data_IF_742013220838
#
_entry.id   IF_742013220838
#
_cell.length_a   1.000
_cell.length_b   1.000
_cell.length_c   1.000
_cell.angle_alpha   90.00
_cell.angle_beta   90.00
_cell.angle_gamma   90.00
#
_symmetry.space_group_name_H-M   'P 1'
#
loop_
_entity.id
_entity.type
_entity.pdbx_description
1 polymer ?
#
# COMPACT_ATOMS: atom_id res chain seq x y z
N UNK A 1 -29.55 57.02 -28.28
CA UNK A 1 -30.34 55.89 -28.00
C UNK A 1 -30.31 55.20 -27.27
N UNK A 2 -30.31 54.73 -25.94
CA UNK A 2 -29.43 53.62 -25.41
C UNK A 2 -29.17 52.22 -25.76
N UNK A 3 -27.96 51.68 -26.29
CA UNK A 3 -28.00 50.53 -26.93
C UNK A 3 -28.34 49.16 -26.15
N UNK A 4 -29.49 48.60 -26.69
CA UNK A 4 -29.92 47.27 -26.39
C UNK A 4 -29.04 46.48 -26.16
N UNK A 5 -29.13 46.30 -24.63
CA UNK A 5 -27.95 44.83 -24.53
C UNK A 5 -29.01 43.82 -24.43
N UNK A 6 -28.05 42.50 -25.57
CA UNK A 6 -28.22 41.53 -26.10
C UNK A 6 -28.24 40.20 -25.45
N UNK A 7 -28.93 39.82 -24.61
CA UNK A 7 -28.83 38.42 -23.95
C UNK A 7 -28.42 37.08 -24.80
N UNK A 8 -27.09 36.39 -25.19
CA UNK A 8 -26.60 35.40 -26.20
C UNK A 8 -27.00 34.53 -26.05
N UNK A 9 -27.74 33.57 -26.96
CA UNK A 9 -28.01 32.43 -27.25
C UNK A 9 -26.55 31.14 -26.12
N UNK A 10 -27.18 29.96 -25.87
CA UNK A 10 -26.25 28.94 -25.32
C UNK A 10 -25.17 28.74 -26.54
N UNK A 11 -25.15 28.46 -27.67
CA UNK A 11 -24.61 27.98 -28.57
C UNK A 11 -23.58 29.06 -28.98
N UNK A 12 -24.23 30.49 -29.12
CA UNK A 12 -23.63 32.09 -29.13
C UNK A 12 -22.57 32.04 -28.50
N UNK A 13 -22.36 31.96 -26.78
CA UNK A 13 -21.93 31.96 -25.89
C UNK A 13 -20.79 31.02 -25.47
N UNK A 14 -21.10 29.53 -26.00
CA UNK A 14 -19.83 28.51 -26.11
C UNK A 14 -19.00 28.96 -27.03
N UNK A 15 -19.50 29.53 -28.26
CA UNK A 15 -18.50 29.62 -29.33
C UNK A 15 -17.64 30.67 -28.87
N UNK A 16 -17.97 31.73 -28.66
CA UNK A 16 -17.33 33.35 -28.02
C UNK A 16 -16.08 32.62 -27.13
N UNK A 17 -16.47 31.52 -26.22
CA UNK A 17 -15.30 31.31 -25.22
C UNK A 17 -14.68 30.35 -25.63
N UNK A 18 -14.73 29.66 -26.75
CA UNK A 18 -14.14 29.07 -27.26
C UNK A 18 -13.59 29.24 -27.56
N UNK A 19 -13.51 30.22 -28.95
CA UNK A 19 -12.53 31.27 -29.34
C UNK A 19 -11.48 32.04 -28.77
N UNK A 20 -11.69 32.28 -27.55
CA UNK A 20 -10.93 32.92 -26.51
C UNK A 20 -10.06 31.94 -26.09
N UNK A 21 -10.30 30.90 -25.46
CA UNK A 21 -9.34 30.08 -25.43
C UNK A 21 -8.37 29.45 -26.83
N UNK A 22 -8.59 29.54 -27.75
CA UNK A 22 -8.05 28.72 -28.69
C UNK A 22 -6.91 30.14 -28.43
N UNK A 23 -6.84 31.58 -28.40
CA UNK A 23 -6.07 32.81 -28.15
C UNK A 23 -5.46 32.74 -27.09
N UNK A 24 -5.95 32.54 -25.93
CA UNK A 24 -5.65 32.24 -24.53
C UNK A 24 -5.55 31.27 -23.92
N UNK A 25 -5.07 30.24 -24.22
CA UNK A 25 -5.49 28.80 -23.32
C UNK A 25 -5.19 28.74 -21.77
N UNK A 26 -4.30 28.88 -21.23
CA UNK A 26 -4.28 29.65 -19.85
C UNK A 26 -5.21 30.90 -19.31
N UNK A 27 -6.06 31.27 -20.67
CA UNK A 27 -7.51 32.16 -19.36
C UNK A 27 -7.94 31.92 -18.29
N UNK A 28 -7.88 31.93 -17.16
CA UNK A 28 -8.95 31.60 -16.14
C UNK A 28 -10.49 32.15 -16.61
N UNK A 29 -11.56 31.74 -15.81
CA UNK A 29 -13.07 32.53 -15.46
C UNK A 29 -12.87 33.61 -16.19
N UNK A 30 -12.52 34.77 -14.83
CA UNK A 30 -12.57 35.83 -14.53
C UNK A 30 -11.92 36.60 -16.26
N UNK A 31 -10.95 36.37 -16.47
CA UNK A 31 -10.59 37.03 -17.97
C UNK A 31 -10.57 36.50 -18.90
N UNK A 32 -11.96 35.07 -19.09
CA UNK A 32 -12.34 34.67 -20.25
C UNK A 32 -13.87 35.91 -19.96
N UNK A 33 -14.19 35.96 -19.57
CA UNK A 33 -15.35 36.49 -18.83
C UNK A 33 -15.34 38.10 -19.41
N UNK A 34 -14.50 38.65 -19.08
CA UNK A 34 -13.82 40.19 -19.62
C UNK A 34 -13.82 39.87 -21.10
N UNK A 35 -12.52 39.28 -22.01
CA UNK A 35 -12.71 39.24 -22.73
C UNK A 35 -14.15 38.74 -23.89
N UNK A 36 -14.93 37.92 -23.62
CA UNK A 36 -16.36 38.46 -23.91
C UNK A 36 -17.23 39.25 -24.13
N UNK A 37 -17.18 40.13 -22.95
CA UNK A 37 -17.74 41.75 -22.73
C UNK A 37 -16.59 42.61 -23.81
N UNK A 38 -15.52 42.34 -24.15
CA UNK A 38 -14.83 43.38 -24.94
C UNK A 38 -14.82 43.16 -26.48
N UNK A 39 -14.96 41.61 -26.75
CA UNK A 39 -15.14 41.03 -28.31
C UNK A 39 -16.65 41.55 -28.25
N UNK A 40 -17.27 41.46 -27.49
CA UNK A 40 -18.74 41.85 -27.66
C UNK A 40 -19.57 42.92 -26.57
N UNK A 41 -19.18 43.96 -26.75
CA UNK A 41 -19.90 44.74 -25.63
C UNK A 41 -21.39 45.03 -25.64
N UNK A 42 -22.03 44.78 -26.51
CA UNK A 42 -23.38 44.86 -26.53
C UNK A 42 -24.03 43.54 -25.65
N UNK A 43 -23.42 42.40 -25.44
CA UNK A 43 -23.93 41.19 -24.77
C UNK A 43 -23.82 41.61 -23.27
N UNK A 44 -25.34 40.58 -22.78
CA UNK A 44 -24.95 41.16 -21.47
C UNK A 44 -24.87 39.38 -20.92
N UNK A 45 -23.87 38.79 -20.25
CA UNK A 45 -23.15 37.98 -19.79
C UNK A 45 -23.02 38.16 -18.18
N UNK A 46 -23.14 36.89 -17.19
CA UNK A 46 -22.30 36.93 -16.15
C UNK A 46 -20.86 35.82 -15.93
N UNK A 47 -20.25 36.38 -15.39
CA UNK A 47 -19.32 35.43 -15.02
C UNK A 47 -19.45 34.53 -14.66
N UNK A 48 -20.82 33.96 -14.00
CA UNK A 48 -20.93 32.82 -13.20
C UNK A 48 -21.86 32.26 -14.55
N UNK A 49 -22.13 32.50 -15.75
CA UNK A 49 -23.16 32.17 -17.09
C UNK A 49 -21.71 31.37 -17.94
N UNK A 50 -20.76 31.86 -17.90
CA UNK A 50 -19.10 32.02 -18.32
C UNK A 50 -18.81 30.44 -17.71
N UNK A 51 -18.75 30.84 -16.29
CA UNK A 51 -18.65 29.35 -15.78
C UNK A 51 -18.74 28.65 -15.89
N UNK A 52 -20.36 28.59 -15.90
CA UNK A 52 -20.86 27.50 -16.09
C UNK A 52 -20.75 26.60 -17.74
N UNK A 53 -20.64 26.97 -18.66
CA UNK A 53 -20.50 26.84 -20.37
C UNK A 53 -18.72 26.55 -20.33
N UNK A 54 -17.99 27.18 -19.67
CA UNK A 54 -16.17 26.79 -19.42
C UNK A 54 -16.34 25.15 -18.90
N UNK A 55 -16.71 25.29 -17.61
CA UNK A 55 -16.88 23.70 -17.55
C UNK A 55 -17.47 22.79 -18.11
N UNK A 56 -18.50 22.71 -18.25
CA UNK A 56 -19.54 22.24 -19.38
C UNK A 56 -18.58 21.95 -20.08
N UNK A 57 -17.83 22.81 -20.80
CA UNK A 57 -16.85 22.35 -22.24
C UNK A 57 -15.13 21.40 -21.85
N UNK A 58 -15.39 21.87 -20.38
CA UNK A 58 -14.04 20.64 -20.39
C UNK A 58 -12.70 22.22 -20.13
N UNK A 59 -12.83 23.71 -20.50
CA UNK A 59 -12.39 24.61 -20.97
C UNK A 59 -12.16 25.30 -19.07
N UNK A 60 -11.73 24.84 -18.54
CA UNK A 60 -11.31 25.45 -17.20
C UNK A 60 -9.67 24.70 -16.81
N UNK A 61 -9.24 25.88 -16.90
CA UNK A 61 -8.07 25.63 -15.88
C UNK A 61 -7.29 25.15 -14.62
N UNK A 62 -8.51 24.88 -13.81
CA UNK A 62 -7.98 23.98 -12.38
C UNK A 62 -8.61 22.64 -13.27
N UNK A 63 -7.12 21.63 -13.15
CA UNK A 63 -7.20 20.42 -13.08
C UNK A 63 -8.46 20.18 -12.00
N UNK A 64 -9.02 19.12 -12.92
CA UNK A 64 -10.34 18.43 -12.47
C UNK A 64 -9.94 18.43 -10.73
N UNK A 65 -10.61 18.59 -9.72
CA UNK A 65 -10.19 18.67 -8.69
C UNK A 65 -10.25 17.06 -8.87
N UNK A 66 -8.79 16.69 -7.85
CA UNK A 66 -8.36 14.81 -7.90
C UNK A 66 -10.01 14.41 -7.14
N UNK A 67 -11.14 13.75 -8.04
CA UNK A 67 -11.84 13.01 -7.80
C UNK A 67 -11.11 11.68 -6.24
N UNK A 68 -11.94 12.08 -5.57
CA UNK A 68 -11.28 11.14 -4.56
C UNK A 68 -11.28 9.69 -4.49
N UNK A 69 -10.27 8.89 -4.09
CA UNK A 69 -10.26 7.46 -5.05
C UNK A 69 -11.67 6.93 -4.50
N UNK A 70 -11.79 5.98 -5.90
CA UNK A 70 -13.09 4.88 -5.05
C UNK A 70 -12.35 3.86 -4.19
N UNK A 71 -12.83 4.07 -3.12
CA UNK A 71 -12.72 2.70 -2.08
C UNK A 71 -13.44 1.70 -2.07
N UNK A 72 -12.99 0.37 -1.94
CA UNK A 72 -13.59 -0.78 -1.37
C UNK A 72 -14.21 -0.36 0.29
N UNK A 73 -14.81 -1.43 0.53
CA UNK A 73 -15.40 -1.92 1.98
C UNK A 73 -16.93 -1.84 1.86
N UNK A 74 -17.80 -2.15 2.39
CA UNK A 74 -19.22 -2.03 3.20
C UNK A 74 -19.30 -1.22 4.21
N UNK A 75 -20.13 -0.11 4.13
CA UNK A 75 -20.20 0.88 5.12
C UNK A 75 -20.85 0.06 6.82
N UNK A 76 -21.35 -0.43 6.22
CA UNK A 76 -22.54 -1.25 7.75
C UNK A 76 -21.23 -2.97 7.85
N UNK A 77 -20.32 -3.45 7.01
CA UNK A 77 -19.62 -4.45 7.91
C UNK A 77 -18.35 -4.09 7.97
N UNK A 78 -17.90 -3.83 9.03
CA UNK A 78 -16.29 -3.61 9.41
C UNK A 78 -15.16 -4.81 9.31
N UNK A 79 -15.58 -5.81 8.74
CA UNK A 79 -14.83 -6.93 8.58
C UNK A 79 -14.83 -6.86 6.85
N UNK A 80 -15.55 -6.10 6.20
CA UNK A 80 -15.07 -6.04 4.35
C UNK A 80 -13.46 -4.91 4.82
N UNK A 81 -12.90 -6.16 4.34
CA UNK A 81 -11.12 -5.07 4.31
C UNK A 81 -11.52 -3.68 3.03
N UNK A 82 -11.34 -2.63 3.56
CA UNK A 82 -11.08 -1.47 2.77
C UNK A 82 -9.57 -1.02 1.85
N UNK A 83 -10.01 -1.08 0.61
CA UNK A 83 -8.69 -0.65 -0.04
C UNK A 83 -8.71 0.39 -1.47
N UNK A 84 -7.90 1.09 -1.90
CA UNK A 84 -8.35 1.53 -3.35
C UNK A 84 -7.07 1.56 -4.13
N UNK A 85 -6.58 2.25 -4.88
CA UNK A 85 -6.03 1.94 -6.16
C UNK A 85 -5.16 3.20 -5.94
N UNK A 86 -4.01 3.48 -5.94
CA UNK A 86 -3.29 4.76 -5.51
C UNK A 86 -3.57 5.01 -7.00
N UNK A 87 -3.68 6.69 -7.13
CA UNK A 87 -3.96 7.37 -8.40
C UNK A 87 -1.84 8.11 -8.43
N UNK A 88 -1.39 8.10 -7.43
CA UNK A 88 0.39 8.17 -7.48
C UNK A 88 1.30 6.87 -8.22
N UNK A 89 0.59 5.30 -8.22
CA UNK A 89 1.31 4.64 -8.84
C UNK A 89 1.22 4.30 -9.95
N UNK A 90 2.21 4.43 -10.34
CA UNK A 90 2.50 4.07 -12.08
C UNK A 90 2.54 2.73 -12.76
N UNK A 91 1.81 1.82 -12.93
CA UNK A 91 1.34 0.39 -13.11
C UNK A 91 2.29 0.50 -14.21
N UNK A 92 2.11 1.07 -15.43
CA UNK A 92 3.24 1.12 -16.63
C UNK A 92 4.78 1.19 -16.50
N UNK A 93 5.12 2.34 -15.45
CA UNK A 93 5.89 2.17 -15.04
C UNK A 93 6.64 0.75 -14.64
N UNK A 94 6.02 0.14 -13.61
CA UNK A 94 6.32 -1.36 -12.92
C UNK A 94 6.47 -2.23 -14.30
N UNK A 95 5.35 -2.39 -15.09
CA UNK A 95 5.03 -3.65 -16.05
C UNK A 95 4.10 -2.68 -17.02
N UNK A 96 4.52 -3.41 -18.95
CA UNK A 96 3.86 -2.97 -19.51
C UNK A 96 2.43 -4.30 -19.43
N UNK A 97 2.66 -4.97 -18.79
CA UNK A 97 1.84 -6.13 -18.74
C UNK A 97 0.79 -6.37 -17.42
N UNK A 98 0.72 -4.67 -17.03
CA UNK A 98 -0.46 -5.09 -15.63
C UNK A 98 -0.82 -3.50 -15.74
N UNK A 99 -1.80 -3.83 -15.31
CA UNK A 99 -3.26 -2.62 -14.68
C UNK A 99 -4.18 -2.59 -13.76
N UNK A 100 -3.97 -2.17 -13.21
CA UNK A 100 -5.30 -2.04 -12.03
C UNK A 100 -6.27 -1.32 -11.80
N UNK A 101 -7.71 -2.27 -11.49
CA UNK A 101 -8.96 -1.92 -11.62
C UNK A 101 -9.59 -2.21 -10.31
N UNK A 102 -10.81 -1.63 -10.19
CA UNK A 102 -12.27 -1.57 -8.81
C UNK A 102 -12.63 -2.99 -9.25
N UNK A 103 -12.45 -3.82 -8.94
CA UNK A 103 -13.51 -5.25 -8.95
C UNK A 103 -14.88 -4.86 -8.68
N UNK A 104 -15.15 -4.49 -7.00
CA UNK A 104 -16.33 -4.83 -6.70
C UNK A 104 -16.04 -4.10 -5.26
N UNK A 105 -16.91 -4.01 -4.48
CA UNK A 105 -16.93 -3.73 -2.51
C UNK A 105 -16.76 -4.70 -1.60
N UNK A 106 -16.77 -5.69 -2.24
CA UNK A 106 -16.07 -6.92 -1.31
C UNK A 106 -14.82 -7.43 -1.46
N UNK A 107 -14.21 -7.50 -2.53
CA UNK A 107 -13.06 -7.82 -3.56
C UNK A 107 -11.73 -6.61 -3.30
N UNK A 108 -12.79 -5.45 -3.32
CA UNK A 108 -11.46 -4.73 -3.89
C UNK A 108 -11.13 -4.46 -4.89
N UNK A 109 -9.68 -3.94 -4.68
CA UNK A 109 -8.88 -3.96 -6.05
C UNK A 109 -8.25 -4.79 -6.72
N UNK A 110 -7.86 -4.95 -8.01
CA UNK A 110 -7.49 -6.38 -8.58
C UNK A 110 -6.34 -5.40 -9.68
N UNK A 111 -5.82 -6.67 -10.19
CA UNK A 111 -4.60 -6.41 -10.74
C UNK A 111 -5.30 -7.21 -12.08
N UNK A 112 -4.78 -6.68 -13.21
CA UNK A 112 -5.19 -7.43 -14.69
C UNK A 112 -4.30 -7.19 -15.52
N UNK A 113 -4.27 -8.33 -16.40
CA UNK A 113 -3.33 -8.40 -17.61
C UNK A 113 -3.48 -7.33 -18.50
N UNK A 114 -2.80 -6.26 -19.32
CA UNK A 114 -3.18 -4.89 -20.03
C UNK A 114 -2.57 -5.91 -21.14
N UNK A 115 -2.19 -7.13 -21.62
CA UNK A 115 -1.59 -7.24 -22.34
C UNK A 115 -1.63 -8.84 -22.45
N UNK A 116 -1.40 -10.07 -23.62
CA UNK A 116 -1.52 -11.32 -23.13
C UNK A 116 0.16 -11.41 -22.93
N UNK A 117 0.16 -12.61 -22.00
CA UNK A 117 1.34 -12.92 -21.17
C UNK A 117 1.52 -14.29 -21.14
N UNK A 118 2.45 -14.70 -21.45
CA UNK A 118 3.01 -16.40 -21.76
C UNK A 118 3.47 -16.77 -20.38
N UNK A 119 3.26 -17.95 -20.38
CA UNK A 119 3.71 -19.10 -19.21
C UNK A 119 5.38 -18.87 -19.29
N UNK A 120 4.96 -18.79 -17.84
CA UNK A 120 6.69 -18.43 -17.36
C UNK A 120 7.40 -16.92 -17.44
N UNK A 121 6.87 -16.24 -18.52
CA UNK A 121 6.99 -14.71 -18.68
C UNK A 121 6.87 -14.08 -16.76
N UNK A 122 8.25 -13.54 -16.35
CA UNK A 122 7.96 -12.53 -15.64
C UNK A 122 7.15 -11.26 -15.64
N UNK A 123 6.31 -11.02 -14.66
CA UNK A 123 5.52 -10.16 -15.09
C UNK A 123 6.09 -8.74 -14.41
N UNK A 124 6.29 -8.65 -13.42
CA UNK A 124 6.99 -7.70 -12.62
C UNK A 124 8.27 -8.36 -11.33
N UNK A 125 9.36 -7.59 -10.88
CA UNK A 125 9.55 -7.43 -9.78
C UNK A 125 9.59 -6.37 -8.64
N UNK A 126 8.94 -6.85 -7.58
CA UNK A 126 9.24 -5.88 -6.88
C UNK A 126 10.05 -5.53 -5.44
N UNK A 127 10.26 -4.95 -4.88
CA UNK A 127 11.23 -4.35 -3.26
C UNK A 127 9.76 -4.08 -2.62
N UNK A 128 9.60 -4.11 -1.40
CA UNK A 128 8.73 -4.26 -0.27
C UNK A 128 8.50 -2.26 0.26
N UNK A 129 7.70 -1.98 0.07
CA UNK A 129 7.24 -0.64 0.74
C UNK A 129 7.35 -0.67 2.57
N UNK A 130 7.08 -1.58 3.51
CA UNK A 130 7.45 -1.64 4.48
C UNK A 130 7.93 -3.52 4.88
N UNK A 131 8.84 -3.56 5.41
CA UNK A 131 9.49 -4.97 5.74
C UNK A 131 9.75 -4.99 6.56
N UNK A 132 9.27 -5.86 7.60
CA UNK A 132 10.14 -6.86 8.80
C UNK A 132 10.12 -8.23 8.33
N UNK A 133 11.25 -9.15 8.41
CA UNK A 133 11.73 -10.60 8.36
C UNK A 133 11.03 -11.32 9.15
N UNK A 134 10.78 -12.76 9.25
CA UNK A 134 10.67 -13.72 9.95
C UNK A 134 11.87 -13.65 11.31
N UNK A 135 11.77 -14.00 12.39
CA UNK A 135 12.48 -13.74 13.56
C UNK A 135 13.77 -13.92 13.72
N UNK A 136 14.15 -15.72 13.09
CA UNK A 136 15.06 -15.89 12.55
C UNK A 136 16.12 -15.16 11.74
N UNK A 137 15.41 -14.63 10.56
CA UNK A 137 16.50 -13.81 9.76
C UNK A 137 16.37 -12.54 10.61
N UNK A 138 15.80 -12.01 11.39
CA UNK A 138 15.92 -10.88 11.98
C UNK A 138 16.83 -10.90 13.31
N UNK A 139 16.82 -12.25 13.52
CA UNK A 139 17.97 -12.15 14.98
C UNK A 139 19.45 -12.55 14.55
N UNK A 140 19.69 -13.07 13.08
CA UNK A 140 20.63 -12.92 11.98
C UNK A 140 21.08 -11.85 11.64
N UNK A 141 20.30 -10.54 11.33
CA UNK A 141 20.58 -9.29 11.47
C UNK A 141 21.02 -8.38 12.37
N UNK A 142 20.33 -8.88 13.41
CA UNK A 142 20.73 -7.93 14.48
C UNK A 142 22.79 -8.68 15.21
N UNK A 143 22.56 -9.67 14.83
CA UNK A 143 24.15 -9.71 15.36
C UNK A 143 25.16 -10.02 14.14
N UNK A 144 24.65 -9.12 13.05
CA UNK A 144 25.47 -8.70 11.85
C UNK A 144 25.75 -9.92 11.50
N UNK A 145 25.46 -11.02 11.46
CA UNK A 145 25.29 -12.50 10.32
C UNK A 145 24.13 -12.11 9.14
N UNK A 146 23.32 -11.55 9.12
CA UNK A 146 22.74 -11.02 7.87
C UNK A 146 22.40 -9.14 7.67
N UNK A 147 22.01 -9.07 6.20
CA UNK A 147 22.08 -7.38 5.92
C UNK A 147 20.98 -7.20 6.80
N UNK A 148 20.61 -6.00 7.60
CA UNK A 148 19.93 -5.06 8.49
C UNK A 148 18.68 -4.80 7.29
N UNK A 149 18.52 -4.50 6.27
CA UNK A 149 17.62 -3.98 5.39
C UNK A 149 16.96 -5.63 4.62
N UNK A 150 18.05 -6.21 3.97
CA UNK A 150 16.95 -7.57 2.71
C UNK A 150 17.34 -8.99 3.60
N UNK A 151 18.18 -8.65 4.62
CA UNK A 151 18.25 -10.10 5.45
C UNK A 151 19.21 -11.15 4.78
N UNK A 152 20.10 -10.48 3.70
CA UNK A 152 20.78 -11.53 2.63
C UNK A 152 21.71 -11.94 3.74
N UNK A 153 22.43 -13.32 4.28
CA UNK A 153 23.26 -14.28 4.90
C UNK A 153 24.18 -13.21 4.33
N UNK A 154 25.25 -12.91 5.43
CA UNK A 154 26.38 -12.23 5.21
C UNK A 154 27.46 -13.12 5.43
N UNK A 155 27.71 -14.31 4.82
CA UNK A 155 28.23 -14.64 5.31
C UNK A 155 30.55 -14.87 4.92
N UNK A 156 30.47 -13.67 4.21
CA UNK A 156 31.87 -13.69 3.73
C UNK A 156 31.75 -11.76 3.61
N UNK A 157 31.79 -10.94 4.45
CA UNK A 157 32.05 -9.55 4.55
C UNK A 157 33.11 -9.68 3.01
N UNK A 158 32.32 -8.59 2.42
CA UNK A 158 33.41 -8.33 1.31
C UNK A 158 32.93 -6.76 1.23
N UNK A 159 33.91 -6.19 0.26
CA UNK A 159 34.28 -4.44 0.72
C UNK A 159 33.15 -3.67 0.19
N UNK A 160 32.05 -4.27 -0.37
CA UNK A 160 30.45 -3.68 -0.50
C UNK A 160 30.21 -3.13 1.04
N UNK A 161 30.23 -4.37 1.83
CA UNK A 161 29.79 -4.75 3.18
C UNK A 161 29.68 -3.19 3.77
N UNK A 162 28.63 -2.80 4.51
CA UNK A 162 28.43 -1.76 5.73
C UNK A 162 28.25 -1.91 6.68
N UNK A 163 28.06 -1.08 7.67
CA UNK A 163 27.60 -1.41 8.91
C UNK A 163 27.32 0.21 9.34
N UNK A 164 26.65 -0.13 10.61
CA UNK A 164 25.92 1.01 11.28
C UNK A 164 27.05 2.01 11.98
N UNK A 165 27.24 3.01 12.04
CA UNK A 165 28.10 3.78 12.84
C UNK A 165 27.83 3.84 13.79
N UNK A 166 26.63 3.48 14.57
CA UNK A 166 26.04 3.26 15.90
C UNK A 166 25.85 2.01 16.82
N UNK A 167 25.80 0.78 15.64
CA UNK A 167 25.57 -0.17 16.57
C UNK A 167 25.89 -1.46 15.67
N UNK A 168 25.52 -2.54 15.84
CA UNK A 168 26.12 -3.91 15.27
C UNK A 168 25.58 -4.51 14.29
N UNK A 169 24.70 -3.06 13.41
CA UNK A 169 23.96 -3.90 12.43
C UNK A 169 24.86 -3.69 10.90
N UNK A 170 25.00 -4.80 10.55
CA UNK A 170 25.66 -4.75 8.92
C UNK A 170 24.78 -5.00 7.72
N UNK A 171 25.16 -4.29 6.49
CA UNK A 171 24.11 -4.29 5.06
C UNK A 171 24.95 -4.90 4.16
N UNK A 172 24.64 -5.11 3.10
CA UNK A 172 25.03 -6.03 2.46
C UNK A 172 25.87 -5.27 1.26
N UNK A 173 25.21 -3.83 0.93
CA UNK A 173 25.85 -2.61 0.08
C UNK A 173 25.30 -1.52 0.48
N UNK A 174 25.68 0.00 0.27
CA UNK A 174 25.56 1.06 0.72
C UNK A 174 23.97 1.50 0.44
N UNK A 175 23.57 1.00 -0.55
CA UNK A 175 22.23 1.18 -0.77
C UNK A 175 21.18 0.61 0.50
N UNK A 176 21.35 -0.72 0.70
CA UNK A 176 20.33 -1.30 2.00
C UNK A 176 20.57 -0.63 2.92
N UNK A 177 22.15 -0.02 3.34
CA UNK A 177 22.38 0.92 5.00
C UNK A 177 21.48 1.94 4.14
N UNK A 178 21.55 2.83 3.06
CA UNK A 178 20.82 4.07 3.23
C UNK A 178 19.45 4.11 3.16
N UNK A 179 18.75 2.72 2.61
CA UNK A 179 17.14 2.24 2.91
C UNK A 179 16.89 2.16 4.06
N UNK A 180 17.67 1.50 4.63
CA UNK A 180 17.38 1.27 6.01
C UNK A 180 17.50 2.48 7.14
N UNK A 181 18.11 3.55 6.69
CA UNK A 181 18.42 4.79 7.90
C UNK A 181 17.13 5.52 7.65
N UNK A 182 16.69 5.75 6.18
CA UNK A 182 15.98 6.52 5.50
C UNK A 182 14.25 6.42 6.06
N UNK A 183 14.66 4.85 6.37
CA UNK A 183 12.65 4.00 6.24
C UNK A 183 12.63 3.46 7.72
N UNK A 184 13.50 3.55 8.60
CA UNK A 184 13.28 2.57 9.69
C UNK A 184 14.59 2.71 10.94
N UNK A 185 15.93 2.34 10.29
CA UNK A 185 17.18 2.27 11.18
C UNK A 185 17.20 3.37 11.63
N UNK A 186 17.30 4.62 11.68
CA UNK A 186 17.66 5.59 12.43
C UNK A 186 16.97 5.76 13.98
N UNK A 187 15.54 5.56 14.14
CA UNK A 187 14.63 5.43 15.14
C UNK A 187 14.79 4.02 15.70
N UNK A 188 14.85 2.92 15.02
CA UNK A 188 14.65 1.28 15.50
C UNK A 188 16.33 1.28 16.13
N UNK A 189 17.56 2.05 15.95
CA UNK A 189 18.79 1.56 16.24
C UNK A 189 18.88 1.72 17.68
N UNK A 190 19.03 0.32 18.39
CA UNK A 190 18.96 0.70 19.71
C UNK A 190 20.37 1.43 20.58
N UNK A 191 21.15 1.92 19.56
CA UNK A 191 22.39 2.54 20.18
C UNK A 191 21.80 4.29 20.79
N UNK A 192 20.40 4.37 19.60
CA UNK A 192 20.45 6.15 19.47
C UNK A 192 19.30 6.00 20.50
N UNK A 193 18.17 5.21 19.89
CA UNK A 193 17.40 5.45 20.39
C UNK A 193 16.76 3.73 21.67
N UNK A 194 17.23 3.82 22.73
CA UNK A 194 17.53 3.02 24.07
C UNK A 194 16.17 2.32 24.43
N UNK A 195 15.03 3.32 24.56
CA UNK A 195 13.65 2.98 24.64
C UNK A 195 13.15 2.07 23.59
N UNK A 196 13.58 2.24 22.51
CA UNK A 196 12.83 0.77 21.41
C UNK A 196 13.74 -0.47 22.01
N UNK A 197 14.00 -0.78 22.78
CA UNK A 197 14.80 -2.05 23.21
C UNK A 197 13.50 -2.56 24.12
N UNK A 198 12.83 -2.23 24.75
CA UNK A 198 11.60 -2.65 25.52
C UNK A 198 10.49 -3.16 24.85
N UNK A 199 10.49 -2.35 23.72
CA UNK A 199 9.68 -2.90 22.76
C UNK A 199 9.62 -3.97 21.65
N UNK A 200 11.17 -4.00 21.31
CA UNK A 200 11.81 -5.28 20.49
C UNK A 200 11.74 -6.38 21.45
N UNK A 201 12.28 -6.12 22.75
CA UNK A 201 12.53 -7.41 23.56
C UNK A 201 11.21 -8.26 23.91
N UNK A 202 9.82 -7.23 23.98
CA UNK A 202 8.79 -7.24 24.46
C UNK A 202 8.07 -8.70 23.38
N UNK A 203 8.21 -7.84 22.02
CA UNK A 203 7.95 -8.61 20.71
C UNK A 203 8.63 -9.60 20.24
N UNK A 204 10.02 -9.91 20.34
CA UNK A 204 10.83 -10.42 20.51
C UNK A 204 10.45 -12.08 21.46
N UNK A 205 10.18 -11.69 22.53
CA UNK A 205 9.36 -12.96 23.50
C UNK A 205 8.21 -13.42 23.43
N UNK A 206 7.23 -12.60 22.60
CA UNK A 206 5.44 -12.95 22.33
C UNK A 206 5.78 -13.42 20.49
N UNK A 207 6.97 -13.50 20.29
CA UNK A 207 6.85 -14.35 18.90
C UNK A 207 6.51 -13.03 17.82
N UNK A 208 6.03 -11.97 18.11
CA UNK A 208 4.63 -11.47 17.12
C UNK A 208 5.51 -10.53 16.62
N UNK A 209 5.19 -10.56 14.83
CA UNK A 209 5.97 -10.10 13.89
C UNK A 209 5.33 -8.83 13.87
N UNK A 210 3.69 -8.42 14.13
CA UNK A 210 3.15 -7.47 13.26
C UNK A 210 3.42 -5.95 13.89
N UNK A 211 3.80 -5.82 15.24
CA UNK A 211 3.89 -4.67 15.53
C UNK A 211 5.07 -4.02 15.46
N UNK A 212 6.16 -5.29 15.03
CA UNK A 212 8.01 -4.78 14.52
C UNK A 212 7.36 -4.35 13.16
N UNK A 213 6.75 -4.81 12.41
CA UNK A 213 6.24 -4.46 11.03
C UNK A 213 5.50 -2.29 11.06
N UNK A 214 4.09 -2.54 12.34
CA UNK A 214 3.66 -1.26 12.32
C UNK A 214 5.18 -0.29 12.85
N UNK A 215 5.97 -0.75 14.10
CA UNK A 215 7.02 0.13 14.31
C UNK A 215 7.74 0.66 12.59
N UNK A 216 8.28 -0.02 12.17
CA UNK A 216 8.89 -0.02 11.24
C UNK A 216 7.88 1.29 10.19
N UNK A 217 7.06 0.92 9.98
CA UNK A 217 6.04 1.66 9.17
C UNK A 217 5.51 3.54 10.02
N UNK A 218 5.74 3.63 10.95
CA UNK A 218 5.52 4.36 12.17
C UNK A 218 6.53 5.28 11.62
N UNK A 219 8.02 4.35 11.53
CA UNK A 219 9.53 5.36 11.51
C UNK A 219 9.30 5.63 9.96
N UNK A 220 8.79 5.16 9.07
CA UNK A 220 9.15 5.44 7.85
C UNK A 220 8.01 6.91 7.84
N UNK A 221 6.87 7.12 8.35
CA UNK A 221 6.00 7.93 8.41
C UNK A 221 6.86 9.27 9.08
N UNK A 222 7.24 9.02 10.49
CA UNK A 222 8.62 10.16 10.94
C UNK A 222 9.66 10.21 9.85
N UNK A 223 10.52 9.29 9.53
CA UNK A 223 11.45 9.66 8.80
C UNK A 223 11.00 10.72 7.63
N UNK A 224 10.07 10.18 6.95
CA UNK A 224 9.15 10.73 5.54
C UNK A 224 9.14 12.42 5.87
N UNK A 225 8.48 12.46 6.82
CA UNK A 225 7.79 14.26 7.06
C UNK A 225 9.08 15.02 7.62
N UNK A 226 10.93 14.70 8.11
CA UNK A 226 11.49 15.22 8.12
C UNK A 226 12.02 15.23 6.66
N UNK A 227 11.78 14.66 5.58
CA UNK A 227 12.47 14.71 4.04
C UNK A 227 11.44 15.73 3.62
N UNK A 228 9.93 15.90 4.04
CA UNK A 228 8.97 16.32 3.44
C UNK A 228 8.00 15.35 2.45
N UNK A 229 8.41 14.37 2.38
CA UNK A 229 7.61 13.24 1.70
C UNK A 229 6.38 12.43 2.25
N UNK A 230 5.94 13.31 3.75
CA UNK A 230 4.82 12.61 4.05
C UNK A 230 3.47 12.10 3.37
N UNK A 231 3.11 12.90 2.92
CA UNK A 231 2.01 13.11 2.17
C UNK A 231 1.98 11.34 0.81
N UNK A 232 3.12 11.64 0.42
CA UNK A 232 3.19 10.32 -0.63
C UNK A 232 3.35 9.09 -0.01
N UNK A 233 4.01 8.94 1.47
CA UNK A 233 4.02 8.02 2.46
C UNK A 233 2.54 7.66 2.96
N UNK A 234 2.09 8.46 3.32
CA UNK A 234 0.53 8.24 3.81
C UNK A 234 -0.28 7.77 2.58
N UNK A 235 -0.10 8.44 1.40
CA UNK A 235 -0.89 8.00 0.26
C UNK A 235 -1.04 6.50 0.01
N UNK A 236 0.24 5.98 -0.32
CA UNK A 236 0.67 4.93 -0.54
C UNK A 236 0.14 4.02 1.04
N UNK A 237 0.30 3.47 2.15
CA UNK A 237 -0.09 3.29 3.04
C UNK A 237 -1.89 3.29 3.25
N UNK A 238 -2.44 4.19 2.86
CA UNK A 238 -3.94 4.34 2.90
C UNK A 238 -4.41 3.08 1.88
N UNK A 239 -3.72 3.38 0.71
CA UNK A 239 -3.97 2.20 -0.25
C UNK A 239 -4.16 0.70 -0.15
N UNK A 240 -3.76 0.09 0.88
CA UNK A 240 -3.51 -0.90 1.41
C UNK A 240 -4.11 -1.50 2.05
N UNK A 241 -4.66 -2.87 1.42
CA UNK A 241 -5.91 -3.24 2.18
C UNK A 241 -5.97 -2.95 3.65
N UNK A 242 -6.87 -2.87 4.67
CA UNK A 242 -7.01 -2.65 5.73
C UNK A 242 -8.37 -3.28 6.41
N UNK A 243 -8.51 -3.91 7.58
CA UNK A 243 -9.16 -4.46 8.41
C UNK A 243 -8.95 -4.32 9.46
N UNK A 244 -9.19 -3.87 10.33
CA UNK A 244 -8.75 -3.95 12.24
C UNK A 244 -8.83 -4.90 12.31
N UNK A 245 -7.15 -5.38 13.51
CA UNK A 245 -6.78 -6.64 14.21
C UNK A 245 -8.02 -6.73 14.99
N UNK A 246 -8.59 -6.08 15.21
CA UNK A 246 -9.89 -6.79 16.71
C UNK A 246 -11.30 -7.38 15.62
N UNK A 247 -11.79 -7.09 14.25
CA UNK A 247 -12.25 -8.07 13.28
C UNK A 247 -11.49 -9.23 13.22
N UNK A 248 -10.24 -9.37 12.88
CA UNK A 248 -9.34 -10.45 12.54
C UNK A 248 -9.71 -11.59 13.26
N UNK A 249 -9.63 -10.94 14.69
CA UNK A 249 -9.30 -12.10 15.92
C UNK A 249 -10.72 -12.45 16.48
N UNK A 250 -11.36 -11.40 16.03
CA UNK A 250 -13.11 -12.04 16.37
C UNK A 250 -13.38 -13.16 15.92
N UNK A 251 -12.83 -13.42 14.99
CA UNK A 251 -13.15 -14.74 13.90
C UNK A 251 -12.50 -15.57 14.60
N UNK A 252 -11.50 -15.95 15.34
CA UNK A 252 -10.97 -16.83 16.22
C UNK A 252 -11.88 -17.23 16.92
N UNK A 253 -12.27 -18.53 17.33
CA UNK A 253 -13.84 -19.57 17.63
C UNK A 253 -12.91 -19.01 19.57
N UNK A 254 -12.11 -18.60 19.83
CA UNK A 254 -11.27 -19.09 21.41
C UNK A 254 -11.23 -17.33 21.73
N UNK A 255 -11.66 -16.55 20.61
CA UNK A 255 -11.95 -14.75 20.82
C UNK A 255 -12.65 -14.75 22.31
N UNK A 256 -13.66 -15.35 22.84
CA UNK A 256 -14.37 -14.74 23.99
C UNK A 256 -13.27 -14.96 25.29
N UNK A 257 -12.38 -16.19 25.18
CA UNK A 257 -11.54 -16.60 26.57
C UNK A 257 -10.38 -15.46 26.26
N UNK A 258 -10.17 -15.06 25.13
CA UNK A 258 -8.43 -14.68 24.91
C UNK A 258 -8.63 -13.22 25.23
N UNK A 259 -9.68 -12.75 24.31
CA UNK A 259 -10.22 -11.23 24.00
C UNK A 259 -9.26 -9.96 25.43
N UNK A 260 -9.48 -10.58 26.33
CA UNK A 260 -8.99 -9.73 28.03
C UNK A 260 -7.22 -9.98 27.26
N UNK A 261 -6.87 -10.87 27.56
CA UNK A 261 -5.38 -11.11 27.24
C UNK A 261 -4.43 -11.04 25.76
N UNK A 262 -5.24 -10.33 25.21
CA UNK A 262 -4.88 -10.47 23.88
C UNK A 262 -5.04 -8.45 23.60
N UNK A 263 -6.15 -7.93 24.09
CA UNK A 263 -5.99 -6.24 24.66
C UNK A 263 -5.50 -6.01 25.34
N UNK A 264 -4.67 -6.75 26.42
CA UNK A 264 -3.81 -6.74 27.40
C UNK A 264 -2.76 -6.73 26.37
N UNK A 265 -2.04 -7.45 25.47
CA UNK A 265 -0.78 -7.85 25.12
C UNK A 265 -0.61 -6.34 24.00
N UNK A 266 -1.94 -6.05 22.57
CA UNK A 266 -2.17 -5.34 22.35
C UNK A 266 -1.28 -3.19 22.74
N UNK A 267 -2.46 -3.13 23.77
CA UNK A 267 -1.90 -2.17 25.22
C UNK A 267 -0.24 -1.94 25.35
N UNK A 268 -0.06 -3.17 25.52
CA UNK A 268 1.29 -3.39 25.97
C UNK A 268 2.38 -2.74 24.89
N UNK A 269 2.44 -3.53 23.60
CA UNK A 269 2.70 -3.26 22.54
C UNK A 269 2.86 -2.05 22.27
N UNK A 270 2.06 -1.26 21.99
CA UNK A 270 1.05 0.40 21.91
C UNK A 270 1.97 1.46 22.21
N UNK A 271 1.81 1.14 24.17
CA UNK A 271 2.49 1.86 25.04
C UNK A 271 4.08 1.69 24.60
N UNK A 272 4.46 0.95 24.89
CA UNK A 272 6.02 0.17 24.44
C UNK A 272 6.77 1.17 23.41
N UNK A 273 6.01 0.94 21.97
CA UNK A 273 6.11 2.05 21.12
C UNK A 273 6.25 3.50 20.97
N UNK A 274 4.78 3.52 21.47
CA UNK A 274 4.56 5.46 22.15
C UNK A 274 5.79 5.73 22.29
N UNK A 275 6.08 5.06 24.11
CA UNK A 275 7.60 5.26 24.40
C UNK A 275 8.57 5.20 23.72
N UNK A 276 9.08 4.65 22.68
CA UNK A 276 10.25 4.57 21.96
C UNK A 276 10.15 5.91 20.63
N UNK A 277 9.02 6.35 20.40
CA UNK A 277 8.51 6.59 18.99
C UNK A 277 7.94 7.90 19.53
N UNK A 278 6.94 8.47 20.16
CA UNK A 278 6.10 9.92 20.28
C UNK A 278 7.19 10.69 20.40
N UNK A 279 8.15 10.67 21.11
CA UNK A 279 9.39 11.51 21.49
C UNK A 279 10.72 11.18 21.53
N UNK A 280 11.54 11.01 19.81
CA UNK A 280 12.43 10.00 19.95
C UNK A 280 13.63 10.47 20.76
N UNK A 281 14.33 10.02 21.20
CA UNK A 281 15.78 10.31 21.57
C UNK A 281 16.75 11.88 20.92
N UNK A 282 16.75 12.26 21.50
CA UNK A 282 17.11 13.65 20.68
C UNK A 282 18.91 12.94 19.67
N UNK A 283 19.52 11.55 19.92
CA UNK A 283 20.61 10.96 19.33
C UNK A 283 19.82 10.47 17.83
N UNK A 284 18.21 10.38 17.81
CA UNK A 284 18.08 10.32 16.51
C UNK A 284 18.06 11.50 15.39
N UNK A 285 18.28 12.86 16.23
CA UNK A 285 18.07 13.62 15.16
C UNK A 285 17.23 13.98 14.36
N UNK A 286 16.19 13.50 15.41
CA UNK A 286 14.56 14.44 13.99
C UNK A 286 13.73 15.53 15.13
N UNK A 287 14.49 16.38 13.78
CA UNK A 287 13.98 17.97 14.04
C UNK A 287 12.20 18.62 13.87
N UNK A 288 11.75 17.49 13.12
CA UNK A 288 10.63 17.85 12.60
C UNK A 288 9.47 16.90 12.75
N UNK A 289 8.60 16.87 13.83
CA UNK A 289 8.22 16.01 14.40
C UNK A 289 6.54 16.16 13.36
N UNK A 290 6.17 14.83 13.81
CA UNK A 290 5.42 14.79 12.85
C UNK A 290 3.82 15.58 13.28
N UNK A 291 2.87 16.20 12.66
CA UNK A 291 1.66 17.12 12.65
C UNK A 291 1.10 16.46 13.98
N UNK A 292 0.19 17.53 15.08
CA UNK A 292 -0.28 16.71 16.56
C UNK A 292 -1.41 16.27 15.89
N UNK A 293 -2.14 16.11 14.88
CA UNK A 293 -3.21 15.33 15.16
C UNK A 293 -2.87 13.86 14.64
N UNK A 294 -1.85 13.85 14.00
CA UNK A 294 -1.29 12.36 13.08
C UNK A 294 -0.61 12.11 14.49
N UNK A 295 -0.02 12.75 15.45
CA UNK A 295 0.63 12.11 16.41
C UNK A 295 -0.21 11.29 17.42
N UNK A 296 -1.58 11.94 17.70
CA UNK A 296 -2.46 11.84 18.18
C UNK A 296 -3.23 10.68 17.94
N UNK A 297 -3.18 10.26 16.66
CA UNK A 297 -3.98 9.19 15.89
C UNK A 297 -2.88 7.80 15.90
N UNK A 298 -1.45 8.21 15.67
CA UNK A 298 -0.56 6.56 15.34
C UNK A 298 -0.23 6.48 17.11
N UNK A 299 -0.44 7.00 18.14
CA UNK A 299 0.61 7.05 19.68
C UNK A 299 -0.72 6.85 20.81
N UNK A 300 -1.94 7.56 20.38
CA UNK A 300 -2.74 8.05 21.43
C UNK A 300 -4.09 7.33 20.98
N UNK A 301 -4.62 6.95 19.70
CA UNK A 301 -5.70 6.10 19.30
C UNK A 301 -5.48 4.49 19.02
N UNK A 302 -5.90 3.67 19.83
CA UNK A 302 -5.98 2.38 19.93
C UNK A 302 -6.23 1.67 18.30
N UNK A 303 -7.63 2.22 17.49
CA UNK A 303 -8.41 2.00 16.71
C UNK A 303 -6.90 2.29 15.43
N UNK A 304 -6.10 3.30 15.58
CA UNK A 304 -5.43 3.00 14.32
C UNK A 304 -4.19 2.42 14.63
N UNK A 305 -4.01 2.28 15.84
CA UNK A 305 -2.65 1.12 16.13
C UNK A 305 -3.28 -0.89 15.99
N UNK A 306 -4.48 -0.75 15.65
CA UNK A 306 -5.15 -1.88 15.39
C UNK A 306 -5.31 -1.98 14.24
N UNK A 307 -5.70 -1.26 13.04
CA UNK A 307 -5.89 -0.68 11.93
C UNK A 307 -4.63 -1.15 11.04
N UNK A 308 -3.45 -0.84 11.52
CA UNK A 308 -1.77 -0.84 11.01
C UNK A 308 -1.78 -2.26 11.07
N UNK A 309 -1.56 -2.76 12.54
CA UNK A 309 -2.09 -4.48 12.64
C UNK A 309 -2.39 -5.28 11.90
N UNK A 310 -4.08 -4.66 11.15
CA UNK A 310 -4.32 -5.67 10.86
C UNK A 310 -4.13 -5.51 9.00
N UNK A 311 -3.46 -4.31 8.61
CA UNK A 311 -2.93 -3.62 7.44
C UNK A 311 -2.01 -4.30 7.19
N UNK A 312 -0.75 -4.71 8.23
CA UNK A 312 0.26 -5.44 7.61
C UNK A 312 0.00 -6.84 7.74
N UNK A 313 -1.17 -7.29 8.27
CA UNK A 313 -1.32 -8.80 8.51
C UNK A 313 -1.81 -9.45 7.24
N UNK A 314 -2.89 -8.82 6.74
CA UNK A 314 -3.52 -8.51 5.57
C UNK A 314 -2.76 -8.59 3.96
N UNK A 315 -2.29 -8.01 4.26
CA UNK A 315 -0.61 -7.79 2.71
C UNK A 315 0.13 -8.09 3.11
N UNK A 316 0.63 -9.23 4.37
CA UNK A 316 1.77 -9.30 4.72
C UNK A 316 2.44 -10.70 3.72
N UNK A 317 3.78 -10.24 2.92
CA UNK A 317 3.84 -11.50 2.20
C UNK A 317 5.75 -11.44 2.22
N UNK A 318 5.72 -12.53 3.46
CA UNK A 318 6.77 -13.16 4.02
C UNK A 318 7.76 -11.81 4.81
N UNK A 319 6.52 -11.01 5.05
CA UNK A 319 7.61 -9.98 5.79
C UNK A 319 7.49 -8.35 4.92
N UNK A 320 6.83 -8.67 3.87
CA UNK A 320 7.06 -7.53 3.11
C UNK A 320 5.51 -7.02 2.68
N UNK A 321 5.24 -5.88 2.78
CA UNK A 321 3.86 -5.55 2.20
C UNK A 321 4.32 -4.79 0.94
N UNK A 322 3.78 -5.23 -0.09
CA UNK A 322 4.40 -4.45 -1.72
C UNK A 322 3.40 -3.72 -2.56
N UNK A 323 3.11 -2.86 -3.01
CA UNK A 323 2.41 -1.66 -3.56
C UNK A 323 1.66 -2.48 -4.34
N UNK A 324 2.43 -2.60 -5.38
CA UNK A 324 1.96 -3.64 -6.56
C UNK A 324 1.31 -4.89 -6.50
N UNK A 325 2.31 -5.48 -6.17
CA UNK A 325 1.86 -7.00 -5.62
C UNK A 325 0.66 -7.28 -4.78
N UNK A 326 0.36 -6.20 -3.43
CA UNK A 326 -1.12 -6.00 -2.83
C UNK A 326 -2.05 -6.09 -3.88
N UNK A 327 -2.59 -6.13 -5.38
CA UNK A 327 -3.69 -5.83 -5.89
C UNK A 327 -4.00 -7.01 -6.48
N UNK A 328 -3.00 -8.42 -6.28
CA UNK A 328 -3.19 -10.05 -7.02
C UNK A 328 -4.10 -10.51 -6.00
N UNK A 329 -5.12 -10.58 -5.89
CA UNK A 329 -6.27 -11.12 -5.43
C UNK A 329 -5.70 -13.14 -5.18
N UNK A 330 -6.75 -13.76 -4.29
CA UNK A 330 -6.93 -15.28 -4.07
C UNK A 330 -7.72 -16.10 -5.11
N UNK A 331 -7.03 -16.74 -5.87
CA UNK A 331 -7.32 -17.72 -6.12
C UNK A 331 -7.16 -19.29 -5.45
N UNK A 332 -7.47 -20.12 -5.45
CA UNK A 332 -6.95 -21.46 -5.76
C UNK A 332 -6.62 -21.96 -6.90
N UNK A 333 -7.47 -21.34 -7.62
CA UNK A 333 -6.57 -22.16 -8.81
C UNK A 333 -5.95 -20.82 -9.82
N UNK A 334 -4.60 -20.81 -9.02
CA UNK A 334 -4.26 -19.45 -9.59
C UNK A 334 -3.36 -19.36 -11.05
N UNK A 335 -3.10 -18.05 -11.51
CA UNK A 335 -2.62 -17.98 -12.78
C UNK A 335 -1.35 -17.36 -12.85
N UNK A 336 -0.75 -16.83 -11.34
CA UNK A 336 0.06 -16.35 -11.24
C UNK A 336 1.28 -17.06 -10.75
N UNK A 337 2.48 -17.21 -9.82
CA UNK A 337 3.18 -17.20 -8.96
C UNK A 337 4.24 -16.56 -8.21
N UNK A 338 4.28 -15.95 -6.68
CA UNK A 338 5.38 -15.51 -6.27
C UNK A 338 6.94 -16.18 -6.27
N UNK A 339 7.76 -15.34 -6.71
CA UNK A 339 9.18 -16.30 -6.98
C UNK A 339 9.75 -15.16 -5.56
N UNK A 340 10.92 -15.69 -5.08
CA UNK A 340 12.20 -14.99 -4.65
C UNK A 340 13.39 -15.52 -5.29
N UNK A 341 13.44 -14.27 -5.97
CA UNK A 341 15.10 -14.56 -7.37
C UNK A 341 16.28 -14.32 -6.34
N UNK A 342 16.69 -13.61 -4.71
CA UNK A 342 17.79 -14.20 -4.36
C UNK A 342 17.68 -14.84 -2.97
N UNK A 343 18.53 -15.49 -3.68
CA UNK A 343 18.42 -16.95 -2.29
C UNK A 343 18.97 -16.50 -0.96
N UNK A 344 17.73 -17.28 -0.11
CA UNK A 344 18.03 -16.73 1.42
C UNK A 344 17.60 -15.31 1.53
N UNK A 345 17.10 -14.82 0.85
CA UNK A 345 16.19 -13.24 1.17
C UNK A 345 14.75 -13.42 0.52
N UNK A 346 13.80 -12.95 1.76
CA UNK A 346 12.59 -12.60 1.12
C UNK A 346 12.09 -10.97 0.82
N UNK A 347 13.42 -10.27 0.60
CA UNK A 347 12.90 -9.06 0.72
C UNK A 347 12.69 -8.57 -0.98
N UNK A 348 12.96 -9.55 -1.60
CA UNK A 348 12.47 -8.93 -2.84
C UNK A 348 11.91 -10.35 -4.06
N UNK A 349 10.36 -9.73 -4.29
CA UNK A 349 9.46 -10.67 -4.59
C UNK A 349 9.64 -10.66 -6.52
N UNK A 350 9.07 -11.74 -6.99
CA UNK A 350 9.04 -11.61 -9.02
C UNK A 350 7.54 -12.54 -8.72
N UNK A 351 6.50 -11.70 -9.73
CA UNK A 351 5.44 -12.47 -9.97
C UNK A 351 5.38 -12.84 -11.23
N UNK A 352 5.21 -14.19 -11.83
CA UNK A 352 5.25 -14.83 -12.91
C UNK A 352 4.10 -15.25 -13.12
N UNK A 353 3.87 -15.48 -14.61
CA UNK A 353 2.79 -16.33 -14.88
C UNK A 353 3.31 -17.90 -15.01
N UNK A 354 1.79 -18.81 -14.76
CA UNK A 354 2.15 -19.79 -14.69
C UNK A 354 1.51 -20.94 -15.40
N UNK A 355 0.29 -19.96 -16.40
CA UNK A 355 0.42 -20.47 -17.59
C UNK A 355 -0.12 -19.10 -18.55
N UNK A 356 -0.09 -19.53 -19.72
CA UNK A 356 -0.99 -18.26 -20.54
C UNK A 356 -1.84 -17.61 -20.34
N UNK A 357 -1.94 -16.13 -19.71
CA UNK A 357 -3.41 -15.24 -19.30
C UNK A 357 -3.02 -14.12 -20.70
N UNK A 358 -4.78 -14.31 -20.85
CA UNK A 358 -5.27 -13.25 -21.75
C UNK A 358 -5.40 -12.06 -21.82
N UNK A 359 -5.20 -10.54 -22.36
CA UNK A 359 -5.30 -9.69 -22.08
C UNK A 359 -6.59 -9.51 -21.45
N UNK A 360 -6.40 -9.01 -20.32
CA UNK A 360 -7.89 -8.75 -19.61
C UNK A 360 -8.35 -9.43 -18.14
N UNK A 361 -7.81 -10.81 -18.47
CA UNK A 361 -7.74 -11.52 -17.26
C UNK A 361 -7.47 -10.68 -15.97
N UNK A 362 -7.74 -10.96 -15.04
CA UNK A 362 -7.04 -10.55 -13.44
C UNK A 362 -6.29 -11.56 -13.17
N UNK A 363 -5.23 -10.97 -12.76
CA UNK A 363 -3.71 -11.95 -12.13
C UNK A 363 -4.49 -12.51 -10.67
N UNK A 364 -4.54 -13.89 -10.50
CA UNK A 364 -4.59 -14.84 -8.96
C UNK A 364 -2.92 -15.36 -9.00
N UNK A 365 -2.96 -15.12 -7.36
CA UNK A 365 -2.23 -16.13 -6.81
C UNK A 365 -2.75 -16.65 -5.31
N UNK A 366 -2.48 -17.67 -4.98
CA UNK A 366 -2.38 -18.41 -3.71
C UNK A 366 -2.46 -18.32 -3.06
N UNK A 367 -3.39 -17.35 -1.18
CA UNK A 367 -3.18 -17.28 0.09
C UNK A 367 -3.30 -18.15 0.66
N UNK A 368 -3.22 -19.23 0.62
CA UNK A 368 -2.98 -20.70 1.19
C UNK A 368 -2.39 -21.84 0.18
N UNK A 369 -1.84 -22.98 1.44
CA UNK A 369 -1.13 -24.24 0.63
C UNK A 369 -2.62 -24.84 -0.13
N UNK A 370 -1.57 -24.77 -1.35
CA UNK A 370 -2.44 -25.17 -3.01
C UNK A 370 -2.98 -27.31 -2.36
N UNK A 371 -2.23 -27.57 -1.38
CA UNK A 371 -2.54 -29.10 -1.16
C UNK A 371 -3.68 -29.57 -0.14
N UNK A 372 -3.66 -27.90 0.79
CA UNK A 372 -5.19 -28.35 1.78
C UNK A 372 -5.96 -28.64 1.36
N UNK A 373 -6.96 -29.26 1.76
CA UNK A 373 -8.25 -29.93 1.66
C UNK A 373 -9.17 -28.29 1.38
N UNK A 374 -10.88 -28.56 0.77
CA UNK A 374 -11.30 -27.50 0.59
C UNK A 374 -11.73 -26.62 1.72
N UNK A 375 -12.14 -27.75 2.79
CA UNK A 375 -12.37 -26.91 4.31
C UNK A 375 -11.45 -26.08 4.77
N UNK A 376 -10.28 -26.87 4.77
CA UNK A 376 -8.95 -25.82 5.51
C UNK A 376 -8.37 -24.87 4.95
N UNK A 377 -8.36 -24.60 3.15
CA UNK A 377 -8.66 -23.63 2.70
C UNK A 377 -9.76 -22.54 3.19
N UNK A 378 -10.97 -23.16 3.24
CA UNK A 378 -11.78 -21.96 3.40
C UNK A 378 -12.00 -21.45 4.60
N UNK A 379 -11.56 -22.39 6.15
CA UNK A 379 -11.29 -21.85 6.95
C UNK A 379 -10.42 -20.98 7.41
N UNK A 380 -9.03 -21.33 6.26
CA UNK A 380 -8.03 -20.14 6.66
C UNK A 380 -8.26 -19.06 5.91
N UNK A 381 -8.66 -18.84 5.04
CA UNK A 381 -9.03 -17.29 4.16
C UNK A 381 -10.41 -16.77 5.04
N UNK A 382 -11.46 -16.83 5.43
CA UNK A 382 -12.26 -16.38 6.12
C UNK A 382 -11.40 -16.15 7.55
N UNK A 383 -10.74 -16.65 8.27
CA UNK A 383 -10.18 -16.42 9.58
C UNK A 383 -8.76 -15.24 9.33
N UNK A 384 -8.35 -15.27 8.37
CA UNK A 384 -6.99 -14.81 8.17
C UNK A 384 -7.60 -13.21 7.13
N UNK A 385 -8.17 -13.97 6.16
CA UNK A 385 -8.27 -12.58 5.32
C UNK A 385 -10.03 -12.15 4.85
N UNK A 386 -10.29 -12.99 5.68
CA UNK A 386 -12.08 -12.40 5.89
C UNK A 386 -12.76 -12.85 4.82
N UNK A 387 -12.56 -13.49 3.85
CA UNK A 387 -13.65 -13.87 2.95
C UNK A 387 -14.01 -15.53 2.60
N UNK A 388 -15.14 -15.87 1.89
CA UNK A 388 -14.95 -16.94 1.29
C UNK A 388 -14.56 -17.30 -0.21
N UNK A 389 -13.95 -18.25 -0.46
CA UNK A 389 -13.58 -18.32 -1.85
C UNK A 389 -14.62 -19.03 -2.51
N UNK A 390 -14.85 -18.17 -4.15
CA UNK A 390 -16.20 -19.12 -4.55
C UNK A 390 -15.55 -19.58 -6.23
N UNK A 391 -14.01 -19.64 -5.71
CA UNK A 391 -13.36 -20.27 -7.44
C UNK A 391 -13.76 -21.55 -7.64
N UNK A 392 -13.59 -22.23 -9.10
CA UNK A 392 -13.58 -23.37 -9.17
C UNK A 392 -13.60 -24.68 -8.47
N UNK A 393 -11.92 -24.48 -7.53
CA UNK A 393 -11.45 -25.56 -6.88
C UNK A 393 -12.42 -25.77 -5.87
N UNK A 394 -13.17 -24.25 -5.14
CA UNK A 394 -14.04 -24.37 -3.96
C UNK A 394 -15.08 -24.90 -4.24
N UNK A 395 -15.90 -24.20 -5.46
CA UNK A 395 -17.22 -24.32 -5.79
C UNK A 395 -17.24 -26.05 -5.88
N UNK A 396 -16.62 -26.94 -6.56
CA UNK A 396 -16.83 -27.92 -7.31
C UNK A 396 -15.93 -29.05 -6.54
N UNK A 397 -14.87 -28.78 -5.70
CA UNK A 397 -14.67 -29.36 -4.54
C UNK A 397 -12.94 -30.37 -5.72
N UNK A 398 -12.98 -29.33 -6.86
CA UNK A 398 -11.53 -30.33 -7.92
C UNK A 398 -10.48 -30.35 -6.69
N UNK A 399 -9.39 -31.20 -7.47
CA UNK A 399 -8.07 -31.78 -6.82
C UNK A 399 -6.72 -30.90 -7.59
N UNK A 400 -6.10 -30.55 -6.67
CA UNK A 400 -4.47 -30.11 -6.81
C UNK A 400 -3.99 -30.81 -8.08
N UNK A 401 -4.48 -30.19 -9.32
CA UNK A 401 -3.93 -30.80 -10.95
C UNK A 401 -2.24 -30.83 -10.49
N UNK A 402 -1.31 -31.87 -11.29
CA UNK A 402 -0.30 -31.76 -11.84
C UNK A 402 0.37 -30.73 -12.39
N UNK A 403 -0.31 -29.89 -13.27
CA UNK A 403 -0.04 -29.03 -13.77
C UNK A 403 0.15 -27.84 -13.22
N UNK A 404 -0.79 -27.70 -12.30
CA UNK A 404 -1.18 -26.20 -11.26
C UNK A 404 0.40 -26.55 -10.07
N UNK A 405 0.48 -28.18 -9.83
CA UNK A 405 1.77 -28.40 -8.89
C UNK A 405 3.51 -27.24 -9.50
N UNK A 406 3.39 -28.01 -10.42
CA UNK A 406 4.59 -27.86 -11.68
C UNK A 406 4.68 -26.81 -12.42
N UNK A 407 3.47 -25.87 -12.49
CA UNK A 407 3.36 -23.94 -12.28
C UNK A 407 3.90 -23.20 -10.78
N UNK A 408 3.44 -23.31 -9.94
CA UNK A 408 3.85 -23.36 -8.60
C UNK A 408 4.74 -23.83 -8.14
N UNK A 409 5.78 -24.79 -8.66
CA UNK A 409 7.05 -25.13 -8.65
C UNK A 409 6.96 -25.88 -6.99
N UNK A 410 5.79 -26.39 -7.10
CA UNK A 410 5.69 -27.03 -5.46
C UNK A 410 6.46 -28.28 -5.48
N UNK A 411 7.40 -28.55 -4.69
CA UNK A 411 8.37 -29.44 -3.95
C UNK A 411 7.28 -30.73 -4.23
N UNK A 412 8.00 -32.06 -3.97
CA UNK A 412 7.99 -33.08 -3.75
C UNK A 412 7.92 -33.58 -2.28
N UNK A 413 6.96 -34.43 -1.72
CA UNK A 413 6.81 -34.39 -0.14
C UNK A 413 7.96 -35.69 0.36
#
# INVERSE_FOLDING_TARGET
MADEKIIPTEEELISAIQNIKLELPEAGIKTVATQVLVKQPNWQVSEKRVKKYMQQSGLTNSAPAAKEPVKSGLADDPSVPVSFIDPKIDFKAVSDAVEARMVDQVTGKGLFAARDIKRDETIFTETPFAYFPPWEAFNLARSGNACGLCCKPLIYPNRNTQHCGHCNMFYCSKECRITAWEKFHQLECTNLNKAVVAFMSFCEMEKWQAPMAVSRIYAQMILAHQRGELDQVIGHLDAFATVSQEERQAKETEWIFMEAPTRELWTKARDLLRAAYKTPSKRCKITTPLPEALQQKLFDDEETFLNYLGKFNINNQNGGMYLVHSHINHNCHPNVSIDYPQRNSQYKLTVRAIRDISKGEQLYETYVNPRWNKDTRQTYLDKSYLFTCQCDRCVNDTPLTDELKKGLRLRDE
#
